data_IF_207175147798
#
_entry.id   IF_207175147798
#
_cell.length_a   1.000
_cell.length_b   1.000
_cell.length_c   1.000
_cell.angle_alpha   90.00
_cell.angle_beta   90.00
_cell.angle_gamma   90.00
#
_symmetry.space_group_name_H-M   'P 1'
#
loop_
_entity.id
_entity.type
_entity.pdbx_description
1 polymer ?
#
# COMPACT_ATOMS: atom_id res chain seq x y z
N UNK A 1 59.59 17.09 23.10
CA UNK A 1 58.99 17.39 22.16
C UNK A 1 57.42 16.61 21.94
N UNK A 2 56.36 17.56 22.43
CA UNK A 2 54.89 17.02 22.15
C UNK A 2 54.19 16.58 21.00
N UNK A 3 54.15 15.63 20.54
CA UNK A 3 52.56 15.64 19.41
C UNK A 3 51.91 14.88 19.73
N UNK A 4 50.18 14.60 20.52
CA UNK A 4 49.70 13.85 20.34
C UNK A 4 48.57 14.05 19.22
N UNK A 5 48.41 12.67 18.50
CA UNK A 5 47.46 12.44 17.63
C UNK A 5 46.14 12.22 18.37
N UNK A 6 44.71 13.04 18.11
CA UNK A 6 43.55 11.97 18.40
C UNK A 6 43.04 11.06 17.73
N UNK A 7 42.64 9.87 17.95
CA UNK A 7 41.42 9.23 17.63
C UNK A 7 40.12 10.45 17.14
N UNK A 8 39.75 9.77 15.51
CA UNK A 8 38.38 9.82 15.21
C UNK A 8 37.77 8.64 14.70
N UNK A 9 36.90 8.14 16.17
CA UNK A 9 35.46 7.13 14.89
C UNK A 9 34.95 7.99 14.15
N UNK A 10 34.37 7.72 13.10
CA UNK A 10 33.04 8.48 12.80
C UNK A 10 32.26 7.38 12.11
N UNK A 11 31.30 7.01 13.95
CA UNK A 11 30.39 6.29 13.52
C UNK A 11 28.90 6.93 12.95
N UNK A 12 28.84 6.69 11.84
CA UNK A 12 27.90 7.52 10.84
C UNK A 12 26.68 6.00 10.90
N UNK A 13 25.94 6.14 12.01
CA UNK A 13 24.74 5.45 11.84
C UNK A 13 23.53 6.29 11.08
N UNK A 14 22.92 5.83 10.26
CA UNK A 14 22.29 6.27 9.07
C UNK A 14 21.15 5.81 9.82
N UNK A 15 19.98 6.40 10.39
CA UNK A 15 18.79 6.38 10.73
C UNK A 15 17.84 6.21 9.70
N UNK A 16 17.58 4.65 9.11
CA UNK A 16 16.65 4.97 8.39
C UNK A 16 15.20 4.12 9.13
N UNK A 17 14.73 5.38 9.59
CA UNK A 17 13.52 5.03 10.43
C UNK A 17 12.51 5.90 9.82
N UNK A 18 11.82 5.90 8.27
CA UNK A 18 10.70 6.77 8.10
C UNK A 18 10.20 6.21 6.88
N UNK A 19 9.05 5.25 7.34
CA UNK A 19 8.10 4.59 6.79
C UNK A 19 7.04 3.79 7.26
N UNK A 20 6.99 3.60 8.74
CA UNK A 20 6.15 2.27 9.24
C UNK A 20 5.12 3.15 9.78
N UNK A 21 4.73 4.37 10.08
CA UNK A 21 3.80 5.40 10.18
C UNK A 21 2.23 5.42 9.25
N UNK A 22 2.69 4.98 7.44
CA UNK A 22 1.53 4.81 6.41
C UNK A 22 1.36 3.52 6.40
N UNK A 23 1.90 2.44 7.07
CA UNK A 23 1.30 1.17 6.65
C UNK A 23 0.41 0.83 7.90
N UNK A 24 0.28 1.67 9.45
CA UNK A 24 -0.35 1.11 10.19
C UNK A 24 -1.71 1.65 10.28
N UNK A 25 -1.97 2.44 8.94
CA UNK A 25 -3.50 3.28 8.96
C UNK A 25 -4.40 2.36 8.08
N UNK A 26 -3.50 2.20 6.83
CA UNK A 26 -4.32 0.80 5.65
C UNK A 26 -4.43 -0.32 6.21
N UNK A 27 -3.41 -0.68 6.90
CA UNK A 27 -3.38 -2.43 7.31
C UNK A 27 -4.80 -2.27 8.17
N UNK A 28 -4.92 -1.31 9.59
CA UNK A 28 -5.97 -1.64 10.45
C UNK A 28 -7.14 -1.18 9.76
N UNK A 29 -7.43 0.02 8.48
CA UNK A 29 -8.38 0.07 7.96
C UNK A 29 -9.30 -1.26 7.01
N UNK A 30 -8.39 -1.78 6.19
CA UNK A 30 -8.82 -3.08 5.75
C UNK A 30 -8.60 -4.07 6.43
N UNK A 31 -8.14 -4.23 7.72
CA UNK A 31 -8.44 -5.69 8.46
C UNK A 31 -9.80 -5.33 8.50
N UNK A 32 -10.47 -4.27 8.66
CA UNK A 32 -11.55 -4.20 9.32
C UNK A 32 -12.86 -4.16 8.29
N UNK A 33 -12.46 -4.60 6.80
CA UNK A 33 -13.23 -4.46 5.55
C UNK A 33 -14.47 -5.46 5.73
N UNK A 34 -14.29 -6.26 6.07
CA UNK A 34 -15.16 -7.65 5.73
C UNK A 34 -15.20 -8.02 7.00
N UNK A 35 -16.40 -9.06 7.52
CA UNK A 35 -16.47 -9.82 8.42
C UNK A 35 -15.81 -11.21 8.82
N UNK A 36 -15.68 -11.82 9.40
CA UNK A 36 -14.46 -13.24 9.55
C UNK A 36 -15.31 -14.30 8.86
N UNK A 37 -14.59 -14.46 7.91
CA UNK A 37 -15.28 -15.56 6.71
C UNK A 37 -15.86 -15.55 5.71
N UNK A 38 -15.51 -14.14 5.07
CA UNK A 38 -16.13 -13.38 4.26
C UNK A 38 -14.37 -13.44 3.66
N UNK A 39 -13.73 -12.44 3.69
CA UNK A 39 -12.45 -12.46 2.78
C UNK A 39 -11.49 -12.13 4.17
N UNK A 40 -10.35 -12.50 4.00
CA UNK A 40 -9.30 -12.13 4.70
C UNK A 40 -8.18 -11.19 4.33
N UNK A 41 -7.84 -9.80 4.91
CA UNK A 41 -7.02 -9.12 4.52
C UNK A 41 -5.72 -9.68 4.69
N UNK A 42 -4.59 -9.23 3.50
CA UNK A 42 -3.10 -10.31 3.23
C UNK A 42 -2.31 -9.03 3.88
N UNK A 43 -2.78 -8.16 2.99
CA UNK A 43 -1.55 -6.88 2.74
C UNK A 43 -1.55 -5.83 1.86
N UNK A 44 -0.52 -5.23 1.52
CA UNK A 44 -0.82 -4.57 0.37
C UNK A 44 0.63 -4.53 -0.32
N UNK A 45 0.61 -4.12 -1.38
CA UNK A 45 2.30 -4.16 -2.57
C UNK A 45 1.94 -2.54 -3.01
N UNK A 46 2.75 -1.84 -2.89
CA UNK A 46 3.42 -0.84 -3.79
C UNK A 46 4.01 -1.15 -5.06
N UNK A 47 3.51 -1.03 -6.18
CA UNK A 47 3.96 -0.99 -7.60
C UNK A 47 4.73 -0.42 -8.31
N UNK A 48 5.64 0.01 -9.10
CA UNK A 48 6.28 0.82 -9.76
C UNK A 48 5.53 0.77 -11.38
N UNK A 49 5.54 1.58 -12.31
CA UNK A 49 4.98 1.92 -13.26
C UNK A 49 6.37 1.53 -14.09
N UNK A 50 6.86 0.76 -14.77
CA UNK A 50 7.95 1.30 -15.29
C UNK A 50 7.83 1.36 -16.65
N UNK A 51 7.17 1.35 -17.19
CA UNK A 51 6.20 1.95 -18.92
C UNK A 51 5.57 3.31 -18.70
N UNK A 52 6.05 4.00 -17.80
CA UNK A 52 5.80 5.89 -17.41
C UNK A 52 7.39 5.83 -17.37
N UNK A 53 7.46 7.30 -18.30
CA UNK A 53 9.02 7.46 -18.05
C UNK A 53 9.54 8.14 -17.24
N UNK A 54 11.02 8.00 -16.58
CA UNK A 54 11.06 9.04 -14.90
C UNK A 54 10.66 10.50 -15.45
N UNK A 55 11.03 11.11 -16.45
CA UNK A 55 10.40 12.18 -17.09
C UNK A 55 9.36 12.81 -16.90
N UNK A 56 8.17 11.81 -16.67
CA UNK A 56 7.02 12.48 -17.10
C UNK A 56 6.47 12.95 -15.66
N UNK A 57 5.30 14.00 -15.58
CA UNK A 57 5.22 14.71 -14.39
C UNK A 57 3.93 13.68 -13.89
N UNK A 58 4.02 12.66 -14.27
CA UNK A 58 2.47 11.97 -13.44
C UNK A 58 3.24 10.86 -12.49
N UNK A 59 2.85 10.80 -11.49
CA UNK A 59 3.42 9.75 -10.31
C UNK A 59 3.34 8.29 -11.44
N UNK A 60 4.00 7.61 -10.50
CA UNK A 60 4.93 6.37 -11.12
C UNK A 60 3.92 4.41 -10.23
N UNK A 61 3.00 5.51 -8.99
CA UNK A 61 2.58 4.11 -8.03
C UNK A 61 1.80 3.72 -8.28
N UNK A 62 1.63 2.46 -7.56
CA UNK A 62 0.28 1.98 -7.68
C UNK A 62 0.16 1.24 -6.49
N UNK A 63 -1.17 1.38 -5.79
CA UNK A 63 -1.07 -0.19 -4.54
C UNK A 63 -1.93 -0.95 -4.69
N UNK A 64 -2.06 -1.86 -4.37
CA UNK A 64 -2.78 -2.90 -4.86
C UNK A 64 -2.61 -3.82 -3.27
N UNK A 65 -3.99 -3.75 -2.58
CA UNK A 65 -4.86 -4.48 -1.52
C UNK A 65 -4.86 -6.08 -1.55
N UNK A 66 -4.37 -6.88 -1.13
CA UNK A 66 -5.11 -8.00 -1.46
C UNK A 66 -5.65 -8.98 -0.30
N UNK A 67 -7.13 -9.43 -0.93
CA UNK A 67 -7.48 -10.37 0.10
C UNK A 67 -7.61 -11.65 -0.56
N UNK A 68 -8.27 -12.60 0.83
CA UNK A 68 -8.61 -13.71 -0.07
C UNK A 68 -9.66 -14.46 0.76
N UNK A 69 -10.34 -14.64 -0.20
CA UNK A 69 -11.75 -15.19 0.01
C UNK A 69 -11.60 -16.88 0.50
N UNK A 70 -12.62 -16.79 1.63
CA UNK A 70 -12.50 -18.23 2.38
C UNK A 70 -13.30 -18.91 1.48
N UNK A 71 -13.96 -19.16 1.02
CA UNK A 71 -14.39 -20.14 -0.11
C UNK A 71 -13.22 -20.26 -1.30
N UNK A 72 -12.53 -19.99 -1.69
CA UNK A 72 -11.95 -19.77 -3.05
C UNK A 72 -12.45 -19.28 -4.50
N UNK A 73 -14.12 -19.09 -4.29
CA UNK A 73 -14.74 -18.59 -5.63
C UNK A 73 -15.74 -18.21 -5.21
N UNK A 74 -15.98 -16.71 -5.89
CA UNK A 74 -17.25 -15.61 -5.74
C UNK A 74 -17.94 -15.76 -6.93
N UNK A 75 -19.09 -15.76 -6.76
CA UNK A 75 -20.33 -15.46 -8.07
C UNK A 75 -19.92 -14.08 -8.44
N UNK A 76 -19.67 -13.72 -9.99
CA UNK A 76 -19.27 -12.67 -10.74
C UNK A 76 -19.96 -10.92 -9.47
N UNK A 77 -21.25 -11.19 -9.39
CA UNK A 77 -21.84 -9.93 -8.79
C UNK A 77 -21.35 -9.63 -7.19
N UNK A 78 -21.12 -11.19 -6.82
CA UNK A 78 -20.34 -10.56 -4.83
C UNK A 78 -19.08 -10.39 -5.46
N UNK A 79 -18.33 -10.70 -6.28
CA UNK A 79 -17.14 -10.23 -7.01
C UNK A 79 -16.99 -8.24 -6.78
N UNK A 80 -18.42 -8.23 -7.60
CA UNK A 80 -18.05 -6.52 -7.53
C UNK A 80 -18.80 -5.74 -6.75
N UNK A 81 -19.88 -6.76 -6.22
CA UNK A 81 -19.90 -5.78 -4.92
C UNK A 81 -18.93 -5.87 -3.49
N UNK A 82 -18.14 -6.71 -3.50
CA UNK A 82 -16.73 -6.87 -2.70
C UNK A 82 -15.60 -5.90 -3.35
N UNK A 83 -15.46 -5.86 -4.67
CA UNK A 83 -14.47 -4.92 -5.04
C UNK A 83 -14.91 -3.09 -4.44
N UNK A 84 -16.29 -3.38 -5.04
CA UNK A 84 -17.34 -1.72 -4.65
C UNK A 84 -16.85 -1.47 -2.94
N UNK A 85 -17.15 -2.64 -2.08
CA UNK A 85 -16.96 -2.24 -0.51
C UNK A 85 -15.60 -1.88 -0.09
N UNK A 86 -14.41 -2.42 -0.71
CA UNK A 86 -13.15 -1.98 -0.29
C UNK A 86 -12.76 -0.74 -0.97
N UNK A 87 -12.76 -0.37 -1.90
CA UNK A 87 -12.61 0.64 -2.75
C UNK A 87 -13.60 1.92 -2.16
N UNK A 88 -14.93 2.04 -1.77
CA UNK A 88 -15.61 2.48 -0.88
C UNK A 88 -15.07 2.68 0.81
N UNK A 89 -14.56 2.09 0.97
CA UNK A 89 -13.68 1.54 2.34
C UNK A 89 -12.76 2.90 2.45
N UNK A 90 -11.77 2.69 1.26
CA UNK A 90 -10.33 3.53 1.20
C UNK A 90 -11.32 4.78 0.41
N UNK A 91 -11.88 5.00 -0.70
CA UNK A 91 -12.15 6.74 -0.86
C UNK A 91 -12.43 7.19 0.21
N UNK A 92 -12.99 6.72 1.03
CA UNK A 92 -14.11 7.44 2.08
C UNK A 92 -12.84 8.08 3.27
N UNK A 93 -11.95 7.03 2.99
CA UNK A 93 -11.00 8.18 4.27
C UNK A 93 -10.05 9.14 3.55
N UNK A 94 -10.65 10.26 3.40
CA UNK A 94 -9.31 11.33 2.86
C UNK A 94 -8.59 11.47 3.46
N UNK A 95 -7.83 11.63 4.14
CA UNK A 95 -6.14 11.65 5.19
C UNK A 95 -5.89 10.59 4.29
N UNK A 96 -5.90 9.17 4.44
CA UNK A 96 -5.47 8.00 3.84
C UNK A 96 -5.43 8.34 2.24
N UNK A 97 -6.00 8.87 1.57
CA UNK A 97 -6.12 8.97 -0.11
C UNK A 97 -5.46 10.22 -0.30
N UNK A 98 -5.45 11.15 0.74
CA UNK A 98 -4.04 12.50 0.81
C UNK A 98 -3.09 12.02 0.73
N UNK A 99 -2.27 11.25 2.18
CA UNK A 99 -1.18 10.69 2.24
C UNK A 99 -0.68 9.73 1.45
N UNK A 100 -1.85 8.62 0.32
CA UNK A 100 -0.90 8.12 -0.80
C UNK A 100 -0.53 8.59 -1.94
N UNK A 101 -1.67 9.89 -2.00
CA UNK A 101 -1.05 10.83 -3.05
C UNK A 101 0.14 11.56 -3.10
N UNK A 102 -0.01 12.29 -1.85
CA UNK A 102 1.03 12.72 -1.45
C UNK A 102 2.41 12.13 -1.33
N UNK A 103 2.52 10.52 -1.53
CA UNK A 103 3.64 9.79 -1.62
C UNK A 103 3.86 8.69 -2.55
N UNK A 104 2.95 10.23 -3.77
CA UNK A 104 3.19 9.38 -4.99
C UNK A 104 2.44 8.21 -5.73
N UNK A 105 1.18 7.76 -5.00
CA UNK A 105 0.35 6.77 -5.08
C UNK A 105 -0.81 7.58 -6.25
N UNK A 106 -1.02 7.43 -7.68
CA UNK A 106 -1.90 7.57 -8.49
C UNK A 106 -2.85 6.78 -8.58
N UNK A 107 -2.85 5.45 -8.26
CA UNK A 107 -3.96 4.72 -8.11
C UNK A 107 -3.98 3.61 -7.07
N UNK A 108 -5.28 2.85 -6.80
CA UNK A 108 -5.18 2.05 -5.65
C UNK A 108 -6.47 0.48 -6.57
N UNK A 109 -5.95 -0.47 -6.16
CA UNK A 109 -6.38 -1.77 -6.97
C UNK A 109 -6.77 -2.53 -5.95
N UNK A 110 -7.66 -3.29 -5.88
CA UNK A 110 -7.83 -4.76 -5.03
C UNK A 110 -7.78 -6.07 -6.07
N UNK A 111 -7.18 -6.79 -5.13
CA UNK A 111 -7.40 -8.13 -5.34
C UNK A 111 -7.60 -8.65 -4.71
N UNK A 112 -8.61 -10.13 -4.69
CA UNK A 112 -9.18 -11.65 -4.42
C UNK A 112 -8.37 -13.01 -4.54
N UNK A 113 -8.10 -12.76 -5.73
CA UNK A 113 -7.08 -14.19 -6.00
C UNK A 113 -5.50 -13.32 -6.82
N UNK A 114 -5.22 -14.31 -7.36
CA UNK A 114 -3.54 -13.87 -7.59
C UNK A 114 -3.91 -13.78 -9.10
N UNK A 115 -4.75 -13.65 -10.20
CA UNK A 115 -5.14 -13.45 -11.33
C UNK A 115 -5.32 -12.50 -11.78
N UNK A 116 -6.44 -11.81 -10.90
CA UNK A 116 -6.60 -10.97 -11.08
C UNK A 116 -6.84 -9.25 -10.19
N UNK A 117 -7.20 -8.28 -10.33
CA UNK A 117 -6.72 -6.79 -9.73
C UNK A 117 -8.05 -6.50 -10.77
N UNK A 118 -8.30 -5.00 -9.54
CA UNK A 118 -9.69 -4.10 -9.85
C UNK A 118 -9.55 -2.97 -9.19
N UNK A 119 -9.42 -2.05 -10.62
CA UNK A 119 -8.84 -0.35 -10.50
C UNK A 119 -10.18 0.38 -9.12
N UNK A 120 -10.24 0.90 -8.24
CA UNK A 120 -10.76 1.66 -7.76
C UNK A 120 -11.58 2.78 -8.17
N UNK A 121 -11.10 3.27 -9.52
CA UNK A 121 -10.70 4.80 -9.82
C UNK A 121 -11.47 4.71 -11.50
#
# INVERSE_FOLDING_TARGET
MTITSTLRIATAALLLSASQAQAENIDVLMSQVFPAGQATYIGYESVERQDIPVSAAVERKYLIVDFRLASGQMASEQLQASVHKVCMALLKDRDLIRQLSDSGYDMVSVAFDRQSQFDCL
#
